data_IF_465323742839
#
_entry.id   IF_465323742839
#
_cell.length_a   1.000
_cell.length_b   1.000
_cell.length_c   1.000
_cell.angle_alpha   90.00
_cell.angle_beta   90.00
_cell.angle_gamma   90.00
#
_symmetry.space_group_name_H-M   'P 1'
#
loop_
_entity.id
_entity.type
_entity.pdbx_description
1 polymer ?
#
# COMPACT_ATOMS: atom_id res chain seq x y z
N UNK A 1 -10.16 -2.16 -9.32
CA UNK A 1 -11.08 -3.21 -8.98
C UNK A 1 -11.01 -3.60 -10.55
N UNK A 2 -10.48 -3.16 -11.69
CA UNK A 2 -9.84 -4.29 -13.05
C UNK A 2 -9.16 -5.47 -12.75
N UNK A 3 -7.80 -5.18 -11.93
CA UNK A 3 -7.19 -6.15 -11.27
C UNK A 3 -7.35 -7.21 -10.64
N UNK A 4 -8.89 -7.44 -9.87
CA UNK A 4 -9.35 -8.71 -9.83
C UNK A 4 -10.21 -9.01 -10.80
N UNK A 5 -10.66 -8.34 -11.62
CA UNK A 5 -11.73 -9.22 -12.60
C UNK A 5 -10.99 -10.07 -13.58
N UNK A 6 -9.60 -9.06 -14.17
CA UNK A 6 -8.23 -9.68 -14.74
C UNK A 6 -7.96 -11.27 -14.05
N UNK A 7 -7.76 -10.98 -12.79
CA UNK A 7 -7.47 -12.63 -12.11
C UNK A 7 -8.57 -13.18 -12.07
N UNK A 8 -9.45 -13.09 -11.97
CA UNK A 8 -10.85 -13.65 -11.86
C UNK A 8 -11.13 -14.73 -13.16
N UNK A 9 -10.86 -13.67 -14.61
CA UNK A 9 -10.88 -14.02 -15.72
C UNK A 9 -9.45 -14.96 -16.00
N UNK A 10 -8.67 -14.86 -15.36
CA UNK A 10 -7.30 -16.09 -15.56
C UNK A 10 -7.98 -17.13 -14.58
N UNK A 11 -8.86 -17.21 -14.17
CA UNK A 11 -9.54 -18.81 -13.24
C UNK A 11 -9.05 -18.85 -11.88
N UNK A 12 -8.23 -17.03 -11.40
CA UNK A 12 -7.70 -17.50 -10.28
C UNK A 12 -8.53 -16.85 -8.96
N UNK A 13 -8.88 -17.25 -8.29
CA UNK A 13 -10.16 -17.20 -7.11
C UNK A 13 -9.22 -15.58 -6.63
N UNK A 14 -9.59 -14.75 -6.48
CA UNK A 14 -9.27 -13.27 -6.03
C UNK A 14 -10.63 -13.20 -4.37
N UNK A 15 -9.72 -13.51 -2.79
CA UNK A 15 -10.47 -12.57 -2.33
C UNK A 15 -9.99 -11.16 -1.59
N UNK A 16 -10.79 -10.27 -1.94
CA UNK A 16 -10.76 -8.73 -1.27
C UNK A 16 -10.60 -8.57 -0.07
N UNK A 17 -9.64 -8.27 0.64
CA UNK A 17 -9.66 -7.87 2.50
C UNK A 17 -9.57 -6.27 2.20
N UNK A 18 -10.43 -5.61 2.23
CA UNK A 18 -9.85 -3.94 2.52
C UNK A 18 -11.41 -3.40 2.95
N UNK A 19 -11.03 -2.12 3.65
CA UNK A 19 -11.85 -1.23 4.39
C UNK A 19 -11.71 0.24 3.64
N UNK A 20 -12.48 1.33 4.37
CA UNK A 20 -12.51 2.96 3.48
C UNK A 20 -11.20 3.57 3.77
N UNK A 21 -10.46 2.92 4.73
CA UNK A 21 -8.72 3.42 5.03
C UNK A 21 -7.67 2.02 5.47
N UNK A 22 -6.30 2.31 5.54
CA UNK A 22 -5.69 1.64 6.55
C UNK A 22 -6.11 1.08 7.41
N UNK A 23 -6.79 1.41 8.45
CA UNK A 23 -7.10 1.13 9.83
C UNK A 23 -7.97 -0.10 9.77
N UNK A 24 -8.86 0.40 8.57
CA UNK A 24 -9.90 -0.67 8.49
C UNK A 24 -9.56 -1.44 7.61
N UNK A 25 -8.54 -1.44 6.81
CA UNK A 25 -8.05 -2.41 5.69
C UNK A 25 -7.41 -3.83 7.17
N UNK A 26 -6.54 -3.08 7.72
CA UNK A 26 -5.29 -3.47 8.91
C UNK A 26 -6.32 -4.53 9.46
N UNK A 27 -7.87 -3.88 10.32
CA UNK A 27 -8.44 -4.44 11.32
C UNK A 27 -9.19 -6.11 10.58
N UNK A 28 -9.80 -5.45 9.33
CA UNK A 28 -10.21 -6.64 8.32
C UNK A 28 -9.15 -7.61 7.75
N UNK A 29 -7.42 -6.87 7.79
CA UNK A 29 -6.92 -8.52 7.33
C UNK A 29 -6.69 -9.53 8.56
N UNK A 30 -6.06 -8.86 10.18
CA UNK A 30 -6.16 -9.40 10.64
C UNK A 30 -7.54 -10.43 11.13
N UNK A 31 -8.40 -10.27 10.83
CA UNK A 31 -9.67 -11.03 11.31
C UNK A 31 -9.92 -11.64 10.54
N UNK A 32 -10.10 -11.93 9.36
CA UNK A 32 -9.85 -12.59 7.86
C UNK A 32 -9.26 -13.56 7.87
N UNK A 33 -7.58 -13.02 8.08
CA UNK A 33 -6.42 -14.27 7.57
C UNK A 33 -6.90 -14.91 9.24
N UNK A 34 -7.31 -14.74 10.53
CA UNK A 34 -7.93 -15.72 11.29
C UNK A 34 -9.09 -16.73 10.71
N UNK A 35 -9.90 -16.09 10.91
CA UNK A 35 -11.31 -16.96 10.11
C UNK A 35 -10.75 -17.98 9.08
N UNK A 36 -10.11 -17.22 8.23
CA UNK A 36 -10.17 -18.53 7.08
C UNK A 36 -8.86 -19.12 6.58
N UNK A 37 -7.91 -18.87 7.37
CA UNK A 37 -6.01 -19.29 7.43
C UNK A 37 -6.11 -20.06 8.32
N UNK A 38 -7.29 -20.02 9.35
CA UNK A 38 -7.18 -20.56 11.21
C UNK A 38 -5.93 -19.96 12.17
N UNK A 39 -5.33 -18.93 11.32
CA UNK A 39 -3.88 -18.16 11.43
C UNK A 39 -4.12 -18.05 12.83
N UNK A 40 -2.94 -19.01 14.11
CA UNK A 40 -3.03 -18.24 15.33
C UNK A 40 -2.09 -17.23 15.65
N UNK A 41 -2.49 -16.39 16.04
CA UNK A 41 -1.61 -15.32 16.62
C UNK A 41 -1.05 -15.79 18.30
N UNK A 42 -0.43 -15.47 18.85
CA UNK A 42 -0.41 -15.53 20.38
C UNK A 42 -0.72 -13.90 20.26
N UNK A 43 -1.79 -14.41 21.58
CA UNK A 43 -2.77 -13.26 22.33
C UNK A 43 -1.25 -12.27 22.31
N UNK A 44 -1.47 -11.44 22.12
CA UNK A 44 0.48 -10.22 21.48
C UNK A 44 -0.51 -9.19 20.39
N UNK A 45 0.00 -7.97 20.65
CA UNK A 45 -0.62 -7.48 19.88
C UNK A 45 0.40 -5.87 19.99
N UNK A 46 0.81 -5.16 18.50
CA UNK A 46 2.09 -4.65 18.33
C UNK A 46 1.09 -3.71 17.91
N UNK A 47 0.70 -2.37 18.51
CA UNK A 47 0.04 -1.14 18.33
C UNK A 47 1.00 0.10 17.59
N UNK A 48 1.19 0.83 16.53
CA UNK A 48 2.18 1.52 15.85
C UNK A 48 0.99 2.53 14.87
N UNK A 49 1.31 3.67 14.97
CA UNK A 49 0.89 4.51 14.13
C UNK A 49 0.78 4.37 12.96
N UNK A 50 -0.51 4.39 12.09
CA UNK A 50 -0.41 3.73 10.70
C UNK A 50 0.05 4.72 9.58
N UNK A 51 0.75 5.90 9.77
CA UNK A 51 1.82 6.79 8.59
C UNK A 51 2.99 6.41 9.21
N UNK A 52 3.33 6.28 10.13
CA UNK A 52 4.92 5.98 10.46
C UNK A 52 5.52 4.94 10.14
N UNK A 53 6.17 5.19 9.22
CA UNK A 53 6.98 4.09 7.84
C UNK A 53 7.81 3.46 9.06
N UNK A 54 8.77 4.59 9.76
CA UNK A 54 9.77 3.43 10.25
C UNK A 54 9.25 2.91 11.24
N UNK A 55 8.10 3.11 11.88
CA UNK A 55 8.00 2.16 13.01
C UNK A 55 7.09 1.36 12.76
N UNK A 56 6.38 1.29 11.74
CA UNK A 56 5.55 -0.21 11.33
C UNK A 56 6.82 -1.20 10.73
N UNK A 57 8.47 -0.98 9.98
CA UNK A 57 8.94 -1.16 9.56
C UNK A 57 9.92 -1.89 11.26
N UNK A 58 9.95 -1.41 12.28
CA UNK A 58 10.56 -2.36 13.46
C UNK A 58 8.84 -3.23 14.42
N UNK A 59 8.20 -2.35 14.31
CA UNK A 59 6.63 -3.16 14.17
C UNK A 59 6.80 -4.82 13.83
N UNK A 60 6.99 -4.76 12.14
CA UNK A 60 7.16 -6.03 11.06
C UNK A 60 8.20 -6.45 12.07
N UNK A 61 8.99 -6.16 12.08
CA UNK A 61 10.14 -7.31 13.03
C UNK A 61 10.00 -8.14 14.11
N UNK A 62 9.35 -7.28 14.95
CA UNK A 62 8.54 -7.93 16.62
C UNK A 62 7.70 -8.70 15.56
N UNK A 63 6.72 -8.24 15.50
CA UNK A 63 5.76 -9.27 14.89
C UNK A 63 6.14 -10.72 14.28
N UNK A 64 6.85 -10.78 13.60
CA UNK A 64 7.31 -12.29 13.23
C UNK A 64 8.07 -12.88 14.26
N UNK A 65 8.71 -12.24 15.01
CA UNK A 65 9.38 -13.01 15.85
C UNK A 65 8.70 -13.85 17.09
N UNK A 66 7.83 -12.47 17.10
CA UNK A 66 6.69 -12.87 18.45
C UNK A 66 5.46 -13.37 17.86
N UNK A 67 5.25 -13.56 16.89
CA UNK A 67 3.71 -14.22 15.96
C UNK A 67 2.81 -13.52 16.74
N UNK A 68 2.99 -12.18 16.59
CA UNK A 68 2.49 -10.76 16.89
C UNK A 68 1.19 -10.00 15.83
N UNK A 69 -0.04 -9.69 16.44
CA UNK A 69 -0.44 -8.95 15.09
C UNK A 69 0.02 -7.49 15.47
N UNK A 70 -0.13 -7.00 14.04
CA UNK A 70 0.12 -5.56 14.14
C UNK A 70 -1.27 -4.60 14.06
N UNK A 71 -1.83 -3.77 14.97
CA UNK A 71 -2.74 -3.15 14.72
C UNK A 71 -2.39 -1.50 14.28
N UNK A 72 -2.53 -0.79 13.68
CA UNK A 72 -2.46 0.55 13.28
C UNK A 72 -3.53 1.34 13.96
N UNK A 73 -3.12 2.71 14.20
CA UNK A 73 -3.23 3.68 15.54
C UNK A 73 -3.26 5.12 15.16
N UNK A 74 -4.16 5.71 15.74
CA UNK A 74 -4.09 7.18 14.81
C UNK A 74 -4.65 7.93 16.31
N UNK A 75 -4.90 9.23 16.16
CA UNK A 75 -5.10 9.81 17.22
C UNK A 75 -7.06 10.17 17.30
N UNK A 76 -7.58 8.97 16.65
CA UNK A 76 -8.90 8.95 16.46
C UNK A 76 -9.04 7.60 17.29
N UNK A 77 -8.65 6.59 17.06
CA UNK A 77 -8.42 5.15 17.57
C UNK A 77 -8.87 4.95 18.62
N UNK A 78 -10.48 4.50 18.89
CA UNK A 78 -11.11 3.37 20.12
C UNK A 78 -9.89 2.44 20.67
N UNK A 79 -8.96 2.59 21.31
CA UNK A 79 -7.97 1.14 21.52
C UNK A 79 -8.80 0.34 22.45
N UNK A 80 -9.93 0.93 23.33
CA UNK A 80 -10.64 -0.53 23.60
C UNK A 80 -11.23 -1.24 23.20
N UNK A 81 -12.41 -0.89 22.15
CA UNK A 81 -13.11 -1.19 20.94
C UNK A 81 -11.65 -2.31 19.98
N UNK A 82 -10.97 -1.56 19.71
CA UNK A 82 -9.63 -2.80 18.90
C UNK A 82 -9.17 -3.86 19.55
N UNK A 83 -9.24 -3.82 21.29
CA UNK A 83 -8.84 -4.44 21.99
C UNK A 83 -10.24 -5.97 22.43
N UNK A 84 -11.12 -5.19 22.59
CA UNK A 84 -12.18 -6.31 22.53
C UNK A 84 -12.19 -7.16 21.68
N UNK A 85 -12.41 -6.27 20.28
CA UNK A 85 -12.44 -7.35 18.72
C UNK A 85 -11.07 -8.18 18.22
N UNK A 86 -10.17 -7.64 18.60
CA UNK A 86 -8.95 -8.37 18.90
C UNK A 86 -8.75 -9.48 20.11
N UNK A 87 -9.50 -9.69 20.91
CA UNK A 87 -10.06 -10.39 21.92
C UNK A 87 -8.50 -10.07 22.39
N UNK A 88 -7.46 -9.32 22.87
CA UNK A 88 -6.39 -9.21 23.51
C UNK A 88 -6.33 -8.56 24.73
N UNK A 89 -5.70 -8.88 25.78
CA UNK A 89 -5.21 -8.62 27.49
C UNK A 89 -4.17 -6.99 26.89
N UNK A 90 -4.58 -6.31 28.45
CA UNK A 90 -3.61 -5.15 28.11
C UNK A 90 -2.30 -5.05 28.58
N UNK A 91 -1.75 -6.09 29.28
CA UNK A 91 -0.14 -6.70 29.23
C UNK A 91 0.45 -7.19 28.03
N UNK A 92 -0.16 -7.85 27.17
CA UNK A 92 0.30 -8.30 26.10
C UNK A 92 0.35 -7.25 24.73
N UNK A 93 0.63 -6.08 25.26
CA UNK A 93 0.62 -4.90 24.51
C UNK A 93 1.64 -4.57 24.07
N UNK A 94 2.26 -4.31 22.89
CA UNK A 94 3.81 -3.75 23.12
C UNK A 94 3.19 -2.21 22.04
N UNK A 95 3.69 -0.82 22.35
CA UNK A 95 3.06 0.12 21.51
C UNK A 95 5.16 0.64 20.58
N UNK A 96 4.78 1.04 19.85
CA UNK A 96 6.06 0.99 18.59
C UNK A 96 5.58 2.38 17.99
N UNK A 97 6.55 3.29 18.36
CA UNK A 97 6.66 4.25 16.68
C UNK A 97 8.04 5.57 17.46
N UNK A 98 8.09 6.79 16.50
CA UNK A 98 9.06 7.35 16.62
C UNK A 98 8.68 8.96 17.59
N UNK A 99 9.56 9.49 17.67
CA UNK A 99 9.64 10.82 18.42
C UNK A 99 8.38 11.67 17.91
N UNK A 100 8.35 11.74 16.29
CA UNK A 100 7.12 12.83 15.56
C UNK A 100 5.81 12.43 16.21
N UNK A 101 6.04 10.81 16.39
CA UNK A 101 4.65 10.26 17.00
C UNK A 101 3.74 10.28 18.00
N UNK A 102 4.65 10.64 18.97
CA UNK A 102 4.45 10.92 20.56
C UNK A 102 2.96 11.08 20.93
N UNK A 103 2.59 12.45 20.00
CA UNK A 103 0.75 12.74 20.28
C UNK A 103 0.38 11.36 19.98
N UNK A 104 0.10 10.71 18.90
CA UNK A 104 -0.77 9.65 18.85
C UNK A 104 -0.32 8.34 20.14
N UNK A 105 0.69 8.01 20.44
CA UNK A 105 1.28 7.20 21.26
C UNK A 105 0.94 7.62 22.84
N UNK A 106 0.96 8.83 23.07
CA UNK A 106 0.71 9.42 24.64
C UNK A 106 -1.08 8.91 24.43
N UNK A 107 -1.84 9.60 23.36
CA UNK A 107 -3.46 9.04 23.64
C UNK A 107 -3.76 7.79 23.73
N UNK A 108 -3.14 6.85 22.93
CA UNK A 108 -3.10 5.41 23.14
C UNK A 108 -2.93 5.21 24.69
N UNK A 109 -1.30 4.96 25.44
CA UNK A 109 -1.05 4.68 26.40
C UNK A 109 -2.05 5.55 27.42
N UNK A 110 -2.73 6.59 27.68
CA UNK A 110 -3.87 7.27 28.34
C UNK A 110 -4.93 5.65 28.00
N UNK A 111 -5.46 5.63 26.89
CA UNK A 111 -6.94 4.92 26.85
C UNK A 111 -6.37 3.53 27.75
N UNK A 112 -5.20 3.01 27.39
CA UNK A 112 -4.46 1.71 27.88
C UNK A 112 -4.58 1.87 29.22
N UNK A 113 -3.99 2.97 30.03
CA UNK A 113 -4.09 3.32 31.51
C UNK A 113 -5.39 3.05 31.89
N UNK A 114 -6.88 4.07 31.56
CA UNK A 114 -7.64 3.77 31.50
C UNK A 114 -8.60 2.68 32.18
N UNK A 115 -8.50 1.35 30.85
CA UNK A 115 -8.29 0.18 31.17
C UNK A 115 -7.78 -0.79 32.26
N UNK A 116 -6.63 -0.44 32.19
CA UNK A 116 -6.60 -1.29 33.29
C UNK A 116 -5.00 -0.38 34.25
N UNK A 117 -4.93 0.18 35.09
CA UNK A 117 -4.23 0.95 36.65
C UNK A 117 -2.80 0.41 36.47
N UNK A 118 -2.32 -1.09 35.79
CA UNK A 118 -0.88 -1.75 35.17
C UNK A 118 -1.23 -2.07 33.95
N UNK A 119 -1.19 -1.10 33.18
CA UNK A 119 -0.59 -1.06 31.99
C UNK A 119 0.77 -1.73 31.79
N UNK A 120 1.29 -3.08 31.58
CA UNK A 120 2.45 -3.73 31.85
C UNK A 120 2.58 -3.34 30.15
N UNK A 121 2.29 -2.46 29.66
CA UNK A 121 2.51 -2.65 28.33
C UNK A 121 3.87 -2.00 27.86
N UNK A 122 4.60 -2.64 27.10
CA UNK A 122 5.94 -2.35 26.51
C UNK A 122 6.27 -1.20 25.12
N UNK A 123 6.66 -0.18 25.65
CA UNK A 123 7.24 0.66 24.53
C UNK A 123 8.57 0.53 23.92
N UNK A 124 8.51 0.64 22.52
CA UNK A 124 9.87 0.35 21.67
C UNK A 124 9.79 2.04 21.03
N UNK A 125 10.70 2.78 21.51
CA UNK A 125 10.98 3.76 20.76
C UNK A 125 11.97 3.55 19.73
N UNK A 126 11.79 4.18 18.33
CA UNK A 126 12.81 3.61 17.37
C UNK A 126 13.44 5.31 16.93
N UNK A 127 14.53 5.04 16.76
CA UNK A 127 15.54 6.15 16.71
C UNK A 127 15.56 6.15 15.32
N UNK A 128 15.92 7.23 14.66
CA UNK A 128 15.82 8.31 13.50
C UNK A 128 17.03 8.47 13.21
N UNK A 129 17.24 7.93 12.02
CA UNK A 129 19.14 8.14 11.50
C UNK A 129 18.91 8.34 10.56
N UNK A 130 20.00 9.19 9.90
CA UNK A 130 19.97 10.17 8.51
C UNK A 130 19.66 8.78 7.54
N UNK A 131 20.06 7.67 7.66
CA UNK A 131 19.21 7.62 6.43
C UNK A 131 17.72 7.27 6.49
N UNK A 132 16.89 6.86 7.80
CA UNK A 132 15.56 6.65 7.46
C UNK A 132 15.10 8.29 7.12
N UNK A 133 15.53 9.29 7.68
CA UNK A 133 14.73 10.54 7.72
C UNK A 133 15.14 11.06 5.79
N UNK A 134 16.37 10.45 5.50
CA UNK A 134 16.45 10.85 3.86
C UNK A 134 15.64 9.86 3.30
N UNK A 135 15.34 8.70 3.28
CA UNK A 135 14.49 7.53 2.83
C UNK A 135 12.72 8.30 2.79
N UNK A 136 12.58 8.58 3.82
CA UNK A 136 11.43 9.22 3.96
C UNK A 136 10.95 10.49 3.18
N UNK A 137 12.06 11.10 3.42
CA UNK A 137 12.06 12.53 2.12
C UNK A 137 11.99 12.16 1.06
N UNK A 138 12.89 11.40 0.08
CA UNK A 138 12.78 10.72 -1.15
C UNK A 138 11.32 10.07 -1.25
N UNK A 139 10.68 9.44 -0.13
CA UNK A 139 8.95 8.98 -0.37
C UNK A 139 8.47 9.96 -0.73
N UNK A 140 8.11 10.86 0.62
CA UNK A 140 7.55 12.32 0.12
C UNK A 140 7.62 12.74 -1.39
N UNK A 141 8.81 13.01 -2.03
CA UNK A 141 8.82 13.92 -2.59
C UNK A 141 8.51 12.57 -4.62
N UNK A 142 8.59 12.05 -4.17
CA UNK A 142 8.05 10.37 -5.35
C UNK A 142 6.61 11.12 -5.38
N UNK A 143 5.89 11.13 -3.49
CA UNK A 143 4.30 11.36 -3.60
C UNK A 143 3.60 12.52 -4.25
N UNK A 144 4.45 13.31 -3.91
CA UNK A 144 4.30 15.26 -4.70
C UNK A 144 4.77 15.02 -5.64
N UNK A 145 5.47 14.06 -6.72
CA UNK A 145 5.59 14.04 -7.93
C UNK A 145 4.40 13.19 -8.28
N UNK A 146 4.14 12.36 -7.65
CA UNK A 146 2.76 10.91 -8.46
C UNK A 146 1.42 12.17 -8.11
N UNK A 147 1.65 12.96 -7.18
CA UNK A 147 0.00 13.73 -6.77
C UNK A 147 -0.23 15.00 -8.25
N UNK A 148 1.05 15.61 -8.26
CA UNK A 148 1.21 16.51 -9.33
C UNK A 148 0.69 15.91 -10.92
N UNK A 149 0.90 14.44 -11.40
CA UNK A 149 0.89 14.26 -12.24
C UNK A 149 -0.49 13.19 -12.75
N UNK A 150 -0.63 13.41 -11.11
CA UNK A 150 -2.13 12.30 -11.48
C UNK A 150 -3.56 13.73 -11.49
N UNK A 151 -2.86 15.30 -11.69
CA UNK A 151 -3.94 16.03 -11.52
C UNK A 151 -3.73 17.15 -12.60
N UNK A 152 -2.88 16.21 -13.60
CA UNK A 152 -2.82 17.21 -14.43
C UNK A 152 -3.61 17.07 -15.55
N UNK A 153 -4.30 15.37 -15.57
CA UNK A 153 -5.57 15.20 -16.24
C UNK A 153 -6.87 15.03 -15.31
N UNK A 154 -6.86 15.50 -13.70
CA UNK A 154 -7.84 15.51 -12.95
C UNK A 154 -9.37 16.44 -13.87
N UNK A 155 -10.47 15.87 -13.09
CA UNK A 155 -11.48 16.31 -13.40
C UNK A 155 -12.29 16.27 -11.34
N UNK A 156 -11.45 17.78 -11.35
CA UNK A 156 -12.06 18.67 -10.25
C UNK A 156 -13.02 20.24 -10.23
N UNK A 157 -14.10 19.49 -9.19
CA UNK A 157 -15.31 20.26 -8.65
C UNK A 157 -14.43 21.47 -8.14
N UNK A 158 -15.13 22.92 -8.43
CA UNK A 158 -14.09 24.20 -7.79
C UNK A 158 -14.03 23.83 -6.31
N UNK A 159 -15.01 22.59 -5.42
CA UNK A 159 -14.59 22.89 -3.77
C UNK A 159 -12.85 21.49 -3.92
N UNK A 160 -13.01 20.86 -5.01
CA UNK A 160 -11.77 19.92 -4.53
C UNK A 160 -10.76 20.36 -5.11
N UNK A 161 -10.81 21.74 -5.63
CA UNK A 161 -9.53 22.32 -6.24
C UNK A 161 -8.97 22.95 -5.29
N UNK A 162 -9.59 24.26 -4.85
CA UNK A 162 -8.92 24.44 -3.53
C UNK A 162 -8.31 23.24 -2.75
N UNK A 163 -9.21 22.48 -1.84
CA UNK A 163 -8.52 21.47 -1.43
C UNK A 163 -7.36 21.02 -1.76
N UNK A 164 -7.26 20.77 -2.85
CA UNK A 164 -6.00 19.61 -3.39
C UNK A 164 -5.01 20.82 -3.27
N UNK A 165 -5.13 22.01 -3.97
CA UNK A 165 -4.05 23.27 -4.20
C UNK A 165 -4.25 23.73 -2.36
N UNK A 166 -4.61 23.82 -1.36
CA UNK A 166 -4.29 23.98 0.14
C UNK A 166 -3.01 22.73 0.15
N UNK A 167 -3.91 21.01 0.19
CA UNK A 167 -2.64 20.00 0.66
C UNK A 167 -1.62 20.14 -0.48
N UNK A 168 -1.61 20.34 -1.70
CA UNK A 168 -0.06 20.12 -2.31
C UNK A 168 0.81 21.39 -1.76
N UNK A 169 -0.06 22.82 -1.53
CA UNK A 169 1.09 23.77 -1.14
C UNK A 169 1.78 23.57 0.31
N UNK A 170 0.79 22.92 1.21
CA UNK A 170 1.17 21.70 2.60
C UNK A 170 2.13 21.38 2.23
N UNK A 171 1.96 20.12 1.74
CA UNK A 171 3.21 18.77 1.29
C UNK A 171 4.40 19.91 0.74
N UNK A 172 4.54 20.56 -0.01
CA UNK A 172 5.57 21.18 -0.95
C UNK A 172 6.58 21.72 0.72
N UNK A 173 5.70 22.39 1.15
CA UNK A 173 6.12 23.41 2.45
C UNK A 173 6.83 22.17 3.44
N UNK A 174 6.40 21.76 3.86
CA UNK A 174 6.58 20.37 4.72
C UNK A 174 7.84 19.22 3.99
N UNK A 175 7.88 19.37 2.91
CA UNK A 175 8.86 18.54 1.97
C UNK A 175 10.49 19.61 2.47
N UNK A 176 9.89 20.67 2.13
CA UNK A 176 10.83 21.93 1.85
C UNK A 176 11.96 22.08 3.29
N UNK A 177 10.88 21.99 4.23
CA UNK A 177 11.15 21.80 6.20
C UNK A 177 11.49 21.10 5.99
N UNK A 178 11.25 19.56 5.51
CA UNK A 178 12.36 18.50 6.01
C UNK A 178 13.32 18.60 5.43
N UNK A 179 13.68 19.23 4.05
CA UNK A 179 14.85 18.97 3.27
C UNK A 179 15.78 20.20 4.29
N UNK A 180 15.53 21.06 4.72
CA UNK A 180 16.33 22.23 5.59
C UNK A 180 16.75 21.11 6.84
N UNK A 181 15.52 20.56 7.96
CA UNK A 181 16.15 20.12 8.85
C UNK A 181 16.57 19.00 8.58
N UNK A 182 16.89 18.08 7.42
CA UNK A 182 17.88 17.38 7.46
C UNK A 182 19.35 17.68 7.10
N UNK A 183 19.75 19.11 6.83
CA UNK A 183 20.98 19.52 6.31
C UNK A 183 21.29 19.73 7.58
N UNK A 184 20.35 20.67 8.60
CA UNK A 184 21.27 20.74 9.69
C UNK A 184 21.05 19.43 11.01
N UNK A 185 21.31 18.40 10.38
CA UNK A 185 21.35 17.03 11.37
C UNK A 185 20.14 16.87 12.30
N UNK A 186 19.18 17.25 12.04
CA UNK A 186 17.56 17.44 12.94
C UNK A 186 16.96 16.91 12.24
N UNK A 187 17.79 15.13 12.14
CA UNK A 187 17.07 13.93 11.60
C UNK A 187 15.79 13.59 11.59
N UNK A 188 15.47 13.55 12.79
CA UNK A 188 13.89 13.43 13.74
C UNK A 188 12.65 14.23 13.07
N UNK A 189 13.24 15.15 13.01
CA UNK A 189 12.17 16.46 12.60
C UNK A 189 12.34 16.36 11.31
N UNK A 190 13.36 15.79 10.87
CA UNK A 190 12.91 16.08 9.05
C UNK A 190 12.25 14.85 8.59
N UNK A 191 12.13 13.64 9.32
CA UNK A 191 11.40 12.77 9.25
C UNK A 191 10.28 13.01 9.15
N UNK A 192 9.85 13.49 10.78
CA UNK A 192 8.21 14.04 10.78
C UNK A 192 7.72 14.75 9.71
N UNK A 193 8.47 16.05 9.45
CA UNK A 193 7.89 16.86 8.23
C UNK A 193 7.67 15.86 7.09
N UNK A 194 8.69 14.91 6.55
CA UNK A 194 9.03 13.98 5.35
C UNK A 194 7.42 13.02 5.04
N UNK A 195 7.00 12.61 6.74
CA UNK A 195 5.66 12.01 6.92
C UNK A 195 4.63 12.86 6.52
N UNK A 196 4.69 14.15 7.08
CA UNK A 196 3.39 14.78 7.16
C UNK A 196 3.15 15.11 5.40
N UNK A 197 4.07 15.63 4.75
CA UNK A 197 4.53 15.45 3.13
C UNK A 197 3.73 14.66 2.31
N UNK A 198 4.33 13.84 2.63
CA UNK A 198 3.47 12.41 2.39
C UNK A 198 2.37 12.05 2.90
N UNK A 199 1.80 12.38 3.88
CA UNK A 199 0.36 12.19 4.13
C UNK A 199 -0.44 13.49 3.10
N UNK A 200 -0.20 14.06 2.92
CA UNK A 200 -0.89 15.50 2.54
C UNK A 200 -0.92 15.25 0.65
N UNK A 201 0.06 15.09 0.58
CA UNK A 201 0.50 14.13 -1.01
C UNK A 201 -0.67 13.25 -1.31
N UNK A 202 -0.69 11.81 -0.26
CA UNK A 202 -1.38 10.70 -0.51
C UNK A 202 -3.11 11.09 -0.34
N UNK A 203 -3.38 12.51 0.10
CA UNK A 203 -4.53 12.82 -0.01
C UNK A 203 -5.05 13.21 -1.16
N UNK A 204 -4.35 13.63 -1.68
CA UNK A 204 -4.48 14.64 -3.00
C UNK A 204 -4.31 13.78 -4.08
N UNK A 205 -3.55 12.55 -4.06
CA UNK A 205 -3.73 11.46 -5.20
C UNK A 205 -5.17 10.95 -4.77
N UNK A 206 -5.46 10.50 -3.59
CA UNK A 206 -6.82 9.90 -4.08
C UNK A 206 -7.81 10.62 -4.22
N UNK A 207 -7.47 12.01 -4.34
CA UNK A 207 -9.07 13.04 -5.10
C UNK A 207 -8.95 13.19 -6.26
N UNK A 208 -7.58 13.21 -6.81
CA UNK A 208 -7.30 12.50 -8.55
C UNK A 208 -7.65 11.19 -8.68
N UNK A 209 -7.41 10.57 -7.91
CA UNK A 209 -7.72 9.14 -8.02
C UNK A 209 -8.85 8.67 -8.54
N UNK A 210 -10.34 9.29 -7.59
CA UNK A 210 -11.18 8.91 -7.33
C UNK A 210 -11.90 9.46 -9.03
N UNK A 211 -11.56 10.68 -9.32
CA UNK A 211 -12.40 11.22 -10.85
C UNK A 211 -11.28 10.31 -12.55
N UNK A 212 -10.03 9.69 -11.59
CA UNK A 212 -9.37 9.30 -12.99
C UNK A 212 -9.57 7.67 -13.04
N UNK A 213 -10.28 6.73 -11.63
CA UNK A 213 -10.94 5.72 -11.94
C UNK A 213 -12.72 5.95 -12.52
N UNK A 214 -13.53 6.80 -12.39
CA UNK A 214 -14.37 7.11 -12.76
C UNK A 214 -14.01 7.41 -14.53
N UNK A 215 -13.45 7.82 -15.20
CA UNK A 215 -13.45 8.64 -16.28
C UNK A 215 -12.72 7.11 -16.74
N UNK A 216 -11.75 6.59 -16.53
CA UNK A 216 -11.47 4.93 -16.73
C UNK A 216 -12.73 3.96 -17.38
N UNK A 217 -13.37 4.42 -16.37
CA UNK A 217 -14.58 3.51 -16.23
C UNK A 217 -15.91 4.03 -17.78
N UNK A 218 -15.24 5.28 -18.59
CA UNK A 218 -15.97 5.59 -19.34
C UNK A 218 -15.27 6.16 -20.86
N UNK A 219 -13.57 6.08 -20.42
CA UNK A 219 -12.98 5.64 -21.78
C UNK A 219 -12.73 5.01 -22.42
N UNK A 220 -12.82 3.92 -23.61
CA UNK A 220 -12.73 2.63 -23.76
C UNK A 220 -10.71 2.83 -23.87
N UNK A 221 -10.49 4.18 -24.71
CA UNK A 221 -9.17 4.17 -25.14
C UNK A 221 -7.88 4.64 -23.83
N UNK A 222 -8.39 5.36 -22.73
CA UNK A 222 -8.00 5.65 -21.51
C UNK A 222 -7.24 4.00 -20.68
N UNK A 223 -8.50 3.06 -20.70
CA UNK A 223 -8.47 1.69 -20.34
C UNK A 223 -7.59 1.05 -20.57
N UNK A 224 -7.27 1.48 -22.13
CA UNK A 224 -6.49 0.14 -23.45
C UNK A 224 -5.21 0.95 -23.07
N UNK A 225 -4.96 2.05 -22.69
CA UNK A 225 -3.58 2.61 -22.37
C UNK A 225 -3.40 2.39 -20.70
N UNK A 226 -4.04 2.05 -20.62
CA UNK A 226 -3.39 1.16 -19.02
C UNK A 226 -3.40 0.10 -18.46
N UNK A 227 -4.56 -0.45 -19.38
CA UNK A 227 -4.14 -2.18 -19.68
C UNK A 227 -2.88 -2.68 -20.61
N UNK A 228 -2.29 -1.28 -21.67
CA UNK A 228 -1.34 -1.63 -22.19
C UNK A 228 0.03 -1.82 -21.22
N UNK A 229 -0.35 -0.70 -19.77
CA UNK A 229 1.40 -0.92 -19.57
C UNK A 229 1.14 -2.27 -18.05
N UNK A 230 0.39 -2.38 -17.84
CA UNK A 230 -0.17 -3.80 -17.22
C UNK A 230 -0.26 -4.93 -17.84
N UNK A 231 -0.27 -4.92 -19.33
CA UNK A 231 0.77 -5.99 -20.25
C UNK A 231 1.46 -6.16 -20.04
N UNK A 232 2.48 -4.79 -20.35
CA UNK A 232 3.98 -5.18 -20.62
C UNK A 232 4.92 -5.31 -19.37
N UNK A 233 4.13 -5.30 -18.34
CA UNK A 233 4.68 -5.95 -17.25
C UNK A 233 4.23 -6.67 -16.87
N UNK A 234 2.84 -7.96 -17.11
CA UNK A 234 2.89 -9.35 -17.09
C UNK A 234 3.85 -10.06 -17.95
N UNK A 235 4.46 -9.45 -19.11
CA UNK A 235 5.00 -10.30 -20.07
C UNK A 235 6.27 -10.32 -19.47
N UNK A 236 7.06 -8.86 -19.13
CA UNK A 236 7.92 -9.23 -18.51
C UNK A 236 8.23 -9.99 -17.36
N UNK A 237 6.86 -10.61 -16.22
CA UNK A 237 7.33 -11.13 -15.23
C UNK A 237 7.45 -12.66 -15.86
N UNK A 238 6.39 -12.92 -17.31
CA UNK A 238 6.32 -14.66 -17.75
C UNK A 238 7.68 -14.28 -18.32
N UNK A 239 8.51 -13.76 -18.85
CA UNK A 239 9.53 -13.50 -19.73
C UNK A 239 10.70 -14.21 -18.66
N UNK A 240 10.60 -13.50 -17.33
CA UNK A 240 11.89 -13.54 -16.35
C UNK A 240 11.52 -15.07 -15.76
N UNK A 241 10.21 -15.70 -15.91
CA UNK A 241 10.08 -17.00 -15.28
C UNK A 241 10.49 -18.08 -16.56
N UNK A 242 10.97 -17.31 -17.61
CA UNK A 242 11.52 -18.72 -18.87
C UNK A 242 10.11 -19.10 -19.45
N UNK A 243 9.11 -18.37 -19.15
CA UNK A 243 7.84 -18.75 -20.45
C UNK A 243 7.92 -17.56 -21.94
N UNK A 244 7.85 -18.63 -22.58
CA UNK A 244 8.18 -17.76 -24.12
C UNK A 244 6.33 -17.33 -24.40
N UNK A 245 6.11 -15.94 -24.51
CA UNK A 245 5.63 -15.03 -24.94
C UNK A 245 5.77 -13.67 -26.20
N UNK A 246 6.01 -14.77 -27.20
CA UNK A 246 6.97 -14.03 -28.21
C UNK A 246 4.61 -13.55 -28.75
N UNK A 247 4.11 -14.51 -29.19
CA UNK A 247 2.65 -14.56 -29.63
C UNK A 247 1.55 -13.05 -28.70
N UNK A 248 2.30 -13.20 -27.25
CA UNK A 248 1.62 -12.10 -26.45
C UNK A 248 2.14 -10.84 -26.89
N UNK A 249 3.70 -10.79 -27.30
CA UNK A 249 4.27 -9.32 -27.48
C UNK A 249 3.50 -9.04 -28.23
N UNK A 250 3.42 -9.83 -29.81
CA UNK A 250 3.01 -9.26 -31.31
C UNK A 250 1.45 -8.89 -31.19
N UNK A 251 0.69 -9.80 -30.15
CA UNK A 251 -0.91 -8.85 -29.98
C UNK A 251 -0.68 -7.69 -29.35
N UNK A 252 0.16 -7.13 -28.05
CA UNK A 252 0.59 -6.15 -27.72
C UNK A 252 0.90 -4.94 -28.54
N UNK A 253 1.86 -5.15 -29.51
CA UNK A 253 2.16 -4.44 -29.88
C UNK A 253 1.26 -3.78 -31.27
N UNK A 254 0.38 -4.89 -31.93
CA UNK A 254 -1.12 -4.61 -32.67
C UNK A 254 -1.85 -3.94 -31.70
N UNK A 255 -2.00 -3.99 -30.43
CA UNK A 255 -2.65 -2.60 -29.05
C UNK A 255 -2.08 -1.74 -29.27
N UNK A 256 -1.02 -1.22 -29.16
CA UNK A 256 -0.42 -0.08 -28.89
C UNK A 256 -0.90 0.53 -30.64
N UNK A 257 -0.93 0.19 -31.58
CA UNK A 257 -0.90 0.62 -33.20
C UNK A 257 -2.34 0.86 -33.32
N UNK A 258 -2.94 0.37 -32.71
CA UNK A 258 -4.95 0.34 -32.60
C UNK A 258 -4.97 1.67 -31.61
N UNK A 259 -4.12 1.52 -30.24
CA UNK A 259 -4.52 2.77 -29.53
C UNK A 259 -4.08 4.33 -30.42
N UNK A 260 -3.31 4.08 -30.75
CA UNK A 260 -2.77 5.36 -31.46
C UNK A 260 -3.51 5.51 -32.62
N UNK A 261 -4.01 4.97 -33.24
CA UNK A 261 -4.83 5.26 -34.42
C UNK A 261 -6.66 5.22 -33.63
N UNK A 262 -6.68 5.59 -32.60
CA UNK A 262 -8.22 5.58 -32.09
C UNK A 262 -9.05 4.63 -32.29
N UNK A 263 -8.59 3.90 -33.02
CA UNK A 263 -9.50 2.16 -33.62
C UNK A 263 -10.27 1.44 -32.25
N UNK A 264 -11.60 2.19 -31.75
CA UNK A 264 -12.07 1.42 -30.59
C UNK A 264 -12.25 -0.14 -30.70
N UNK A 265 -13.01 -0.40 -31.94
CA UNK A 265 -13.37 -1.89 -32.17
C UNK A 265 -12.19 -2.88 -31.88
N UNK A 266 -11.09 -2.09 -33.11
CA UNK A 266 -9.62 -3.41 -32.99
C UNK A 266 -9.04 -3.46 -31.64
N UNK A 267 -8.89 -2.39 -30.84
CA UNK A 267 -8.86 -2.16 -28.94
C UNK A 267 -9.16 -3.48 -28.88
N UNK A 268 -10.62 -3.17 -28.78
CA UNK A 268 -11.52 -3.89 -28.08
C UNK A 268 -11.52 -5.70 -28.52
N UNK A 269 -11.32 -5.87 -29.47
CA UNK A 269 -10.99 -7.35 -29.98
C UNK A 269 -9.91 -7.42 -29.59
N UNK A 270 -8.49 -7.23 -29.65
CA UNK A 270 -6.99 -7.16 -29.30
C UNK A 270 -7.12 -7.77 -27.94
N UNK A 271 -8.05 -6.50 -26.97
CA UNK A 271 -7.85 -6.93 -25.46
C UNK A 271 -8.65 -8.63 -25.02
N UNK A 272 -9.52 -8.63 -25.93
CA UNK A 272 -9.73 -10.43 -25.64
C UNK A 272 -8.99 -11.13 -25.88
N UNK A 273 -8.63 -11.48 -27.04
CA UNK A 273 -7.55 -11.99 -27.63
C UNK A 273 -5.93 -11.89 -26.62
N UNK A 274 -5.70 -11.06 -26.25
CA UNK A 274 -4.44 -10.75 -25.20
C UNK A 274 -4.96 -11.65 -23.72
N UNK A 275 -6.30 -11.75 -23.42
CA UNK A 275 -6.79 -11.99 -22.31
C UNK A 275 -6.75 -13.97 -22.11
N UNK A 276 -7.11 -13.73 -23.42
CA UNK A 276 -7.26 -15.57 -23.52
C UNK A 276 -5.85 -16.03 -23.44
N UNK A 277 -4.78 -15.92 -24.53
CA UNK A 277 -3.41 -15.75 -24.81
C UNK A 277 -2.45 -15.66 -23.23
N UNK A 278 -3.36 -14.90 -22.59
CA UNK A 278 -2.62 -14.91 -20.89
C UNK A 278 -2.86 -16.17 -20.32
N UNK A 279 -4.17 -16.31 -20.38
CA UNK A 279 -4.74 -17.21 -19.45
C UNK A 279 -4.55 -18.62 -19.66
N UNK A 280 -3.89 -19.16 -20.99
CA UNK A 280 -3.67 -20.16 -21.66
C UNK A 280 -1.63 -20.50 -21.04
N UNK A 281 -1.16 -18.95 -20.75
CA UNK A 281 0.40 -18.78 -20.65
C UNK A 281 0.33 -18.99 -19.38
N UNK A 282 -0.70 -18.51 -18.42
CA UNK A 282 -0.96 -18.80 -16.58
C UNK A 282 -0.98 -20.30 -16.59
N UNK A 283 -1.59 -21.09 -17.26
CA UNK A 283 -2.67 -22.21 -16.69
C UNK A 283 -1.77 -23.05 -17.35
N UNK A 284 -0.85 -22.84 -18.03
CA UNK A 284 0.42 -24.06 -18.85
C UNK A 284 1.39 -23.60 -17.95
N UNK A 285 1.73 -22.10 -17.46
CA UNK A 285 3.20 -21.98 -16.74
C UNK A 285 3.07 -22.60 -15.43
N UNK A 286 2.29 -22.65 -14.82
CA UNK A 286 1.87 -22.70 -13.13
C UNK A 286 3.17 -23.91 -12.24
N UNK A 287 3.75 -24.52 -12.98
CA UNK A 287 4.34 -25.34 -12.15
C UNK A 287 6.17 -24.24 -12.74
N UNK A 288 6.11 -23.75 -13.68
CA UNK A 288 7.30 -23.13 -13.77
C UNK A 288 7.19 -21.50 -12.87
N UNK A 289 6.53 -21.29 -12.48
CA UNK A 289 6.09 -20.16 -11.65
C UNK A 289 5.82 -20.65 -10.12
N UNK A 290 5.61 -21.49 -9.18
CA UNK A 290 5.83 -22.16 -8.44
C UNK A 290 7.30 -22.29 -8.12
N UNK A 291 7.98 -22.90 -9.12
CA UNK A 291 9.52 -22.69 -8.76
C UNK A 291 10.28 -21.85 -8.51
N UNK A 292 10.30 -20.66 -9.61
CA UNK A 292 10.73 -19.61 -9.06
C UNK A 292 10.13 -18.64 -7.80
N UNK A 293 9.23 -18.93 -7.30
CA UNK A 293 8.56 -18.47 -6.19
C UNK A 293 8.72 -19.29 -5.07
N UNK A 294 9.77 -19.60 -4.93
CA UNK A 294 10.31 -20.56 -4.04
C UNK A 294 11.36 -20.29 -3.71
N UNK A 295 12.35 -19.49 -3.16
CA UNK A 295 13.82 -19.56 -2.38
C UNK A 295 13.74 -20.09 -0.81
N UNK A 296 12.19 -20.42 -0.09
CA UNK A 296 12.44 -21.05 0.84
C UNK A 296 11.75 -22.40 1.16
N UNK A 297 12.15 -23.58 0.24
CA UNK A 297 11.84 -24.38 0.42
C UNK A 297 13.19 -25.87 0.45
N UNK A 298 13.89 -25.70 1.04
CA UNK A 298 14.99 -26.80 1.51
C UNK A 298 15.95 -25.81 2.22
N UNK A 299 15.86 -25.62 3.68
CA UNK A 299 16.15 -25.74 4.72
C UNK A 299 16.04 -26.70 5.87
N UNK A 300 15.99 -28.43 5.52
CA UNK A 300 15.69 -29.39 6.39
C UNK A 300 17.26 -29.50 6.54
N UNK A 301 17.64 -29.44 7.75
CA UNK A 301 18.33 -30.52 9.40
C UNK A 301 18.47 -29.67 10.41
N UNK A 302 19.06 -30.90 11.52
CA UNK A 302 18.93 -32.64 11.56
C UNK A 302 17.87 -33.18 11.89
#
# INVERSE_FOLDING_TARGET
EEYVNDLQELGITVERWGGQNRYETNLMVMTQAQIKFGLKFKDKLIMVPGNDTAGIKAALKIAVRERAMIAFVNETTNVTKLMLKLQVRTGNVTIVGTPFMNRTLLRVREQLRNQSRECNCTSVHVNITAEIALEAINAGEEKISTAKALLENATLTPMQERLVERMLTLAEKELSEAKEAYSEGKYGKAYGMAIAAKAHAEFVIRIASSDWSMRMGLNPMMRANVTLHRLEAQIRVLENAGIDVSELKSLVEQLKVAIQNNDVEMVNALLMKIEESLRELFMGGKSHLKAHAMPFARGGAP
#
